data_IF_598676557164
#
_entry.id   IF_598676557164
#
_cell.length_a   1.000
_cell.length_b   1.000
_cell.length_c   1.000
_cell.angle_alpha   90.00
_cell.angle_beta   90.00
_cell.angle_gamma   90.00
#
_symmetry.space_group_name_H-M   'P 1'
#
loop_
_entity.id
_entity.type
_entity.pdbx_description
1 polymer ?
#
# COMPACT_ATOMS: atom_id res chain seq x y z
N UNK A 1 15.00 -0.51 -17.84
CA UNK A 1 14.87 0.17 -16.56
C UNK A 1 14.68 -0.99 -15.44
N UNK A 2 15.10 -0.95 -14.67
CA UNK A 2 15.29 -2.21 -13.36
C UNK A 2 13.81 -2.53 -13.25
N UNK A 3 13.57 -3.85 -12.93
CA UNK A 3 12.63 -4.99 -12.53
C UNK A 3 12.52 -4.53 -11.11
N UNK A 4 11.11 -3.74 -10.50
CA UNK A 4 10.48 -3.38 -9.28
C UNK A 4 10.08 -4.74 -8.77
N UNK A 5 10.49 -5.78 -7.53
CA UNK A 5 9.30 -6.21 -7.17
C UNK A 5 8.29 -6.07 -6.62
N UNK A 6 7.49 -6.54 -6.62
CA UNK A 6 6.32 -6.57 -6.12
C UNK A 6 5.76 -7.70 -5.42
N UNK A 7 5.86 -7.93 -4.10
CA UNK A 7 5.48 -8.42 -3.11
C UNK A 7 3.82 -9.38 -3.51
N UNK A 8 3.49 -10.29 -3.17
CA UNK A 8 2.02 -11.10 -3.45
C UNK A 8 2.06 -11.95 -2.05
N UNK A 9 0.71 -11.24 -1.10
CA UNK A 9 0.77 -11.71 0.38
C UNK A 9 -0.49 -12.91 0.16
N UNK A 10 -0.43 -13.91 0.15
CA UNK A 10 -1.31 -14.64 0.19
C UNK A 10 -2.16 -14.96 1.40
N UNK A 11 -3.17 -14.19 2.17
CA UNK A 11 -3.88 -14.09 3.47
C UNK A 11 -5.13 -15.18 3.92
N UNK A 12 -5.16 -15.82 2.53
CA UNK A 12 -5.95 -17.13 2.76
C UNK A 12 -5.30 -18.50 2.48
N UNK A 13 -6.13 -19.87 2.35
CA UNK A 13 -5.30 -21.09 2.42
C UNK A 13 -6.05 -20.60 0.73
N UNK A 14 -4.68 -20.65 -0.36
CA UNK A 14 -5.09 -20.92 -2.19
C UNK A 14 -4.83 -22.98 -2.32
N UNK A 15 -5.43 -23.41 -2.67
CA UNK A 15 -5.63 -24.72 -3.65
C UNK A 15 -3.91 -24.26 -4.25
N UNK A 16 -3.50 -25.68 -4.69
CA UNK A 16 -2.48 -25.36 -5.61
C UNK A 16 -2.03 -25.15 -6.85
N UNK A 17 -3.32 -25.71 -7.45
CA UNK A 17 -3.87 -24.94 -8.82
C UNK A 17 -4.50 -23.75 -9.30
N UNK A 18 -5.18 -23.35 -7.98
CA UNK A 18 -5.70 -21.47 -7.70
C UNK A 18 -4.22 -20.78 -7.74
N UNK A 19 -3.63 -21.02 -6.99
CA UNK A 19 -2.42 -20.43 -6.66
C UNK A 19 -1.22 -20.29 -8.27
N UNK A 20 -1.45 -21.37 -8.38
CA UNK A 20 -0.58 -21.09 -10.10
C UNK A 20 -1.06 -20.85 -11.04
N UNK A 21 -2.39 -20.70 -11.10
CA UNK A 21 -3.69 -20.31 -12.09
C UNK A 21 -3.19 -18.44 -11.85
N UNK A 22 -3.53 -17.72 -10.30
CA UNK A 22 -2.47 -16.99 -10.06
C UNK A 22 -1.65 -15.63 -10.45
N UNK A 23 -0.59 -16.99 -10.06
CA UNK A 23 0.69 -16.28 -10.37
C UNK A 23 0.93 -16.35 -11.78
N UNK A 24 0.68 -17.39 -12.68
CA UNK A 24 0.51 -17.77 -14.11
C UNK A 24 -0.23 -15.96 -14.79
N UNK A 25 -1.86 -15.56 -14.31
CA UNK A 25 -2.43 -14.52 -14.42
C UNK A 25 -1.19 -13.16 -14.18
N UNK A 26 -0.71 -12.81 -13.18
CA UNK A 26 -0.28 -11.89 -12.54
C UNK A 26 1.31 -11.62 -13.66
N UNK A 27 2.02 -12.59 -13.68
CA UNK A 27 3.23 -12.87 -14.68
C UNK A 27 2.48 -12.05 -16.24
N UNK A 28 1.60 -12.20 -16.57
CA UNK A 28 1.10 -11.89 -17.95
C UNK A 28 0.46 -10.39 -17.67
N UNK A 29 0.03 -9.71 -16.69
CA UNK A 29 -0.01 -8.25 -16.29
C UNK A 29 1.39 -7.31 -16.42
N UNK A 30 2.48 -7.90 -16.53
CA UNK A 30 3.92 -6.92 -16.44
C UNK A 30 4.55 -7.88 -17.06
N UNK A 31 5.47 -7.30 -17.65
CA UNK A 31 6.58 -7.58 -18.48
C UNK A 31 8.08 -6.86 -17.27
N UNK A 32 7.25 -6.03 -16.36
CA UNK A 32 8.75 -4.64 -16.22
C UNK A 32 8.11 -5.17 -14.18
N UNK A 33 7.13 -5.93 -13.77
CA UNK A 33 7.23 -6.12 -12.56
C UNK A 33 7.70 -7.78 -12.27
N UNK A 34 8.57 -7.64 -11.06
CA UNK A 34 8.70 -9.21 -10.56
C UNK A 34 7.91 -9.39 -9.64
N UNK A 35 7.00 -10.60 -9.18
CA UNK A 35 6.22 -10.92 -8.17
C UNK A 35 7.31 -11.86 -7.70
N UNK A 36 7.35 -10.93 -6.71
CA UNK A 36 7.85 -11.74 -5.25
C UNK A 36 6.91 -12.87 -4.26
N UNK A 37 6.46 -14.26 -4.68
CA UNK A 37 5.70 -14.71 -4.05
C UNK A 37 6.43 -15.10 -2.40
N UNK A 38 5.53 -14.45 -1.38
CA UNK A 38 5.91 -14.88 0.14
C UNK A 38 5.18 -16.24 0.20
N UNK A 39 6.15 -17.18 1.04
CA UNK A 39 5.08 -18.64 1.35
C UNK A 39 3.97 -17.75 2.53
N UNK A 40 2.86 -18.97 1.74
CA UNK A 40 1.57 -19.22 2.15
C UNK A 40 1.90 -19.57 3.50
N UNK A 41 2.73 -19.02 4.41
CA UNK A 41 2.71 -19.32 6.20
C UNK A 41 1.47 -18.75 6.85
N UNK A 42 0.95 -19.68 7.54
CA UNK A 42 -0.23 -18.92 8.52
C UNK A 42 0.22 -18.21 9.46
N UNK A 43 1.22 -17.42 9.50
CA UNK A 43 1.95 -16.37 10.65
C UNK A 43 1.66 -14.97 9.85
N UNK A 44 0.67 -15.07 8.84
CA UNK A 44 0.14 -14.02 8.01
C UNK A 44 -1.32 -13.71 8.45
N UNK A 45 -2.29 -14.70 8.28
CA UNK A 45 -3.43 -14.69 8.98
C UNK A 45 -3.92 -13.81 10.38
N UNK A 46 -4.70 -12.61 9.85
CA UNK A 46 -4.98 -11.54 10.58
C UNK A 46 -4.46 -10.41 10.89
N UNK A 47 -3.44 -10.58 9.96
CA UNK A 47 -2.24 -8.79 9.85
C UNK A 47 -3.07 -8.14 8.98
N UNK A 48 -3.32 -6.30 9.72
CA UNK A 48 -3.53 -5.70 9.05
C UNK A 48 -2.45 -5.57 7.40
N UNK A 49 -3.54 -5.17 6.17
CA UNK A 49 -2.62 -4.79 5.03
C UNK A 49 -1.16 -3.80 5.41
N UNK A 50 -1.10 -3.11 6.00
CA UNK A 50 -0.21 -2.50 6.38
C UNK A 50 1.06 -3.20 7.35
N UNK A 51 0.59 -4.09 8.15
CA UNK A 51 1.11 -5.12 9.19
C UNK A 51 2.34 -5.87 8.23
N UNK A 52 1.62 -6.38 7.03
CA UNK A 52 1.92 -7.44 6.19
C UNK A 52 2.99 -6.71 4.82
N UNK A 53 2.55 -5.12 4.92
CA UNK A 53 3.69 -4.91 4.57
C UNK A 53 4.89 -4.36 4.88
N UNK A 54 5.32 -4.25 5.91
CA UNK A 54 6.37 -4.31 7.21
C UNK A 54 6.95 -5.07 7.12
N UNK A 55 6.39 -6.60 7.53
CA UNK A 55 7.01 -7.20 7.50
C UNK A 55 7.66 -8.32 6.59
N UNK A 56 7.85 -7.50 5.21
CA UNK A 56 8.42 -8.16 4.42
C UNK A 56 10.05 -6.73 4.03
N UNK A 57 9.87 -6.37 4.56
CA UNK A 57 10.64 -5.06 4.98
C UNK A 57 11.01 -3.72 3.72
N UNK A 58 9.85 -3.72 3.19
CA UNK A 58 9.74 -2.94 1.97
C UNK A 58 9.43 -1.24 2.40
N UNK A 59 10.50 -1.02 2.88
CA UNK A 59 10.54 0.59 2.64
C UNK A 59 10.01 1.29 1.50
N UNK A 60 9.21 2.43 1.77
CA UNK A 60 9.32 3.58 0.84
C UNK A 60 10.76 3.84 0.84
N UNK A 61 10.82 4.17 -0.44
CA UNK A 61 10.77 4.81 -1.76
C UNK A 61 10.82 3.62 -2.72
N UNK A 62 11.61 2.81 -2.11
CA UNK A 62 12.17 1.13 -2.82
C UNK A 62 10.89 0.17 -3.53
N UNK A 63 10.01 0.02 -2.75
CA UNK A 63 9.14 -0.88 -2.84
C UNK A 63 7.37 -0.30 -2.65
N UNK A 64 6.99 0.76 -3.56
CA UNK A 64 5.46 1.51 -2.74
C UNK A 64 4.40 0.65 -2.90
N UNK A 65 4.30 -0.30 -3.26
CA UNK A 65 3.09 -1.22 -3.23
C UNK A 65 3.36 -2.66 -3.60
N UNK A 66 2.20 -3.38 -2.35
CA UNK A 66 1.49 -4.63 -2.48
C UNK A 66 0.71 -5.62 -2.85
N UNK A 67 0.63 -6.43 -2.91
CA UNK A 67 -0.61 -7.48 -3.39
C UNK A 67 -1.08 -7.99 -2.34
N UNK A 68 -2.07 -8.25 -1.85
CA UNK A 68 -2.65 -8.94 -0.87
C UNK A 68 -4.28 -9.46 -2.53
N UNK A 69 -4.07 -11.42 -2.29
CA UNK A 69 -4.46 -11.97 -2.61
C UNK A 69 -5.27 -12.85 -1.05
N UNK A 70 -6.50 -12.68 -1.48
CA UNK A 70 -7.50 -13.03 -0.09
C UNK A 70 -8.82 -13.95 -0.28
N UNK A 71 -9.42 -14.00 0.58
CA UNK A 71 -10.73 -15.29 0.32
C UNK A 71 -11.05 -15.36 -0.85
N UNK A 72 -11.78 -13.71 -0.94
CA UNK A 72 -12.79 -13.13 -2.16
C UNK A 72 -11.94 -13.90 -3.83
N UNK A 73 -10.42 -13.22 -3.57
CA UNK A 73 -9.38 -13.82 -4.81
C UNK A 73 -9.57 -15.52 -4.98
N UNK A 74 -9.42 -15.94 -3.77
CA UNK A 74 -9.10 -17.71 -4.12
C UNK A 74 -10.61 -18.27 -4.51
N UNK A 75 -11.78 -17.47 -4.21
CA UNK A 75 -13.33 -18.04 -4.32
C UNK A 75 -13.35 -17.77 -6.34
N UNK A 76 -12.82 -16.46 -6.44
CA UNK A 76 -13.13 -15.90 -7.23
C UNK A 76 -12.32 -17.17 -8.60
N UNK A 77 -11.04 -17.40 -8.54
CA UNK A 77 -10.44 -18.56 -9.46
C UNK A 77 -10.90 -19.68 -9.25
N UNK A 78 -11.26 -20.03 -8.03
CA UNK A 78 -12.31 -21.56 -8.05
C UNK A 78 -13.28 -21.76 -8.33
N UNK A 79 -13.89 -20.69 -8.56
CA UNK A 79 -15.11 -20.50 -9.57
C UNK A 79 -14.89 -20.06 -11.01
N UNK A 80 -13.88 -19.82 -11.64
CA UNK A 80 -13.42 -19.71 -12.93
C UNK A 80 -13.96 -18.58 -13.89
N UNK A 81 -13.43 -17.38 -12.93
CA UNK A 81 -13.57 -16.27 -12.58
C UNK A 81 -12.37 -15.43 -12.92
N UNK A 82 -12.90 -14.04 -13.43
CA UNK A 82 -11.45 -13.34 -13.66
C UNK A 82 -11.36 -12.90 -12.09
N UNK A 83 -10.06 -13.11 -11.65
CA UNK A 83 -10.16 -12.53 -10.18
C UNK A 83 -9.52 -10.79 -9.64
N UNK A 84 -9.81 -11.10 -8.41
CA UNK A 84 -9.83 -9.07 -7.84
C UNK A 84 -8.49 -9.64 -7.04
N UNK A 85 -7.79 -8.60 -7.13
CA UNK A 85 -7.09 -8.44 -6.16
C UNK A 85 -6.85 -7.19 -4.86
N UNK A 86 -6.50 -7.52 -3.90
CA UNK A 86 -6.41 -5.80 -3.18
C UNK A 86 -4.99 -5.75 -3.19
N UNK A 87 -4.84 -3.82 -3.75
CA UNK A 87 -3.44 -3.56 -3.87
C UNK A 87 -3.11 -2.49 -2.65
N UNK A 88 -2.08 -2.32 -2.22
CA UNK A 88 -1.64 -1.83 -1.00
C UNK A 88 -0.80 -0.47 -1.37
N UNK A 89 -1.20 0.38 -1.49
CA UNK A 89 -0.25 1.69 -1.38
C UNK A 89 0.27 1.82 0.07
N UNK A 90 1.37 2.12 -0.15
CA UNK A 90 2.10 2.87 1.50
C UNK A 90 2.81 3.80 0.73
N UNK A 91 2.97 5.28 1.43
CA UNK A 91 3.34 6.55 1.50
C UNK A 91 4.23 6.64 2.81
N UNK A 92 4.71 6.79 3.29
CA UNK A 92 5.67 6.83 4.35
C UNK A 92 5.77 8.43 4.63
N UNK A 93 5.44 8.82 5.86
CA UNK A 93 6.00 10.10 6.39
C UNK A 93 7.05 10.05 7.40
N UNK A 94 8.06 10.66 7.29
CA UNK A 94 9.21 10.46 7.80
C UNK A 94 9.07 11.49 8.56
N UNK A 95 10.20 11.25 10.23
CA UNK A 95 10.60 12.37 10.90
C UNK A 95 11.35 13.55 9.92
N UNK A 96 12.13 12.88 9.18
CA UNK A 96 13.11 13.87 8.33
C UNK A 96 12.38 14.51 7.53
N UNK A 97 11.03 14.07 6.63
CA UNK A 97 10.27 14.88 5.48
C UNK A 97 9.76 16.12 6.61
N UNK A 98 9.22 16.08 8.22
CA UNK A 98 8.42 16.85 8.76
C UNK A 98 9.52 17.77 9.18
N UNK A 99 10.69 17.38 9.55
CA UNK A 99 11.74 17.94 9.59
C UNK A 99 12.04 19.28 8.89
N UNK A 100 12.33 19.03 7.54
CA UNK A 100 12.53 19.83 6.69
C UNK A 100 11.63 20.84 5.80
N UNK A 101 10.12 20.54 6.56
CA UNK A 101 9.11 21.21 6.16
C UNK A 101 8.50 21.94 7.37
N UNK A 102 9.30 21.71 8.85
CA UNK A 102 9.18 22.67 9.44
C UNK A 102 9.06 24.02 9.60
N UNK A 103 8.21 24.99 9.42
CA UNK A 103 8.28 26.53 9.46
C UNK A 103 8.30 27.61 10.34
N UNK A 104 7.97 26.75 11.82
CA UNK A 104 7.24 27.25 13.33
C UNK A 104 8.62 27.64 14.23
N UNK A 105 8.06 28.42 14.97
CA UNK A 105 8.74 29.10 15.91
C UNK A 105 9.50 28.55 16.83
N UNK A 106 9.42 27.04 16.76
CA UNK A 106 10.58 26.22 17.97
C UNK A 106 11.36 25.89 17.37
N UNK A 107 12.70 26.04 17.88
CA UNK A 107 13.84 25.58 16.74
C UNK A 107 14.10 23.95 17.15
N UNK A 108 13.67 22.72 16.50
CA UNK A 108 13.49 22.02 17.13
C UNK A 108 14.94 21.01 17.35
N UNK A 109 16.00 21.93 16.52
CA UNK A 109 17.81 21.78 16.60
C UNK A 109 18.09 21.81 18.10
N UNK A 110 17.56 22.73 18.97
CA UNK A 110 17.72 22.79 19.81
C UNK A 110 17.09 22.00 21.37
N UNK A 111 15.87 21.37 21.22
CA UNK A 111 15.06 20.49 21.55
C UNK A 111 16.27 19.09 21.64
N UNK A 112 15.72 18.15 23.31
CA UNK A 112 16.86 16.61 23.36
C UNK A 112 15.82 15.75 22.58
N UNK A 113 16.99 14.94 21.93
CA UNK A 113 16.75 13.94 20.98
C UNK A 113 15.02 13.15 21.27
N UNK A 114 14.47 13.19 22.76
CA UNK A 114 13.16 12.36 22.87
C UNK A 114 11.92 13.19 22.50
N UNK A 115 12.36 14.39 23.02
CA UNK A 115 11.00 15.68 22.73
C UNK A 115 11.47 15.82 21.40
N UNK A 116 12.44 16.05 20.87
CA UNK A 116 12.37 16.17 19.25
C UNK A 116 11.54 14.73 18.33
N UNK A 117 11.78 13.78 18.82
CA UNK A 117 10.84 12.84 18.18
C UNK A 117 9.56 13.00 18.59
N UNK A 118 9.43 13.15 19.67
CA UNK A 118 7.58 13.66 19.85
C UNK A 118 6.92 14.46 19.22
N UNK A 119 7.74 15.33 19.11
CA UNK A 119 7.54 16.97 18.76
C UNK A 119 6.82 16.73 17.27
N UNK A 120 7.83 15.79 16.34
CA UNK A 120 7.84 15.64 15.03
C UNK A 120 7.03 14.42 14.43
N UNK A 121 6.62 13.64 15.39
CA UNK A 121 5.30 12.55 15.79
C UNK A 121 3.93 13.21 15.67
N UNK A 122 4.20 14.05 16.92
CA UNK A 122 3.04 14.78 16.35
C UNK A 122 2.42 15.90 15.20
N UNK A 123 3.51 16.31 15.21
CA UNK A 123 3.29 17.05 13.44
C UNK A 123 3.08 15.96 12.42
N UNK A 124 3.86 14.46 12.31
CA UNK A 124 3.21 13.97 11.13
C UNK A 124 2.10 13.39 11.38
N UNK A 125 1.87 13.14 12.79
CA UNK A 125 0.25 13.06 13.05
C UNK A 125 -0.83 13.76 12.67
N UNK A 126 -0.20 15.12 13.04
CA UNK A 126 -1.94 16.58 12.42
C UNK A 126 -1.33 16.42 11.09
N UNK A 127 -0.40 16.26 10.37
CA UNK A 127 -0.68 16.13 9.01
C UNK A 127 -1.60 15.31 8.41
N UNK A 128 -1.32 14.04 9.06
CA UNK A 128 -1.94 12.60 8.29
C UNK A 128 -3.64 12.80 8.91
N UNK A 129 -3.82 13.55 9.53
CA UNK A 129 -5.03 14.07 10.11
C UNK A 129 -6.06 14.98 8.79
N UNK A 130 -5.05 15.86 8.56
CA UNK A 130 -5.21 16.82 7.62
C UNK A 130 -5.54 17.04 6.51
N UNK A 131 -4.76 16.12 6.13
CA UNK A 131 -4.58 15.23 4.42
C UNK A 131 -5.79 14.29 4.47
N UNK A 132 -6.05 13.49 5.65
CA UNK A 132 -7.39 12.90 5.87
C UNK A 132 -9.11 13.56 5.43
N UNK A 133 -8.93 14.14 6.08
CA UNK A 133 -9.80 15.57 5.89
C UNK A 133 -10.09 16.20 4.51
N UNK A 134 -9.02 16.48 4.16
CA UNK A 134 -8.66 17.30 2.58
C UNK A 134 -9.35 16.25 1.76
N UNK A 135 -8.64 14.67 1.92
CA UNK A 135 -8.43 13.83 0.56
C UNK A 135 -10.46 13.74 1.03
N UNK A 136 -11.39 13.84 1.92
CA UNK A 136 -12.49 13.59 2.28
C UNK A 136 -12.88 12.22 2.87
N UNK A 137 -11.93 12.35 3.80
CA UNK A 137 -12.25 11.69 4.92
C UNK A 137 -11.96 10.33 5.19
N UNK A 138 -12.22 9.70 4.11
CA UNK A 138 -12.53 7.69 4.27
C UNK A 138 -11.95 6.46 4.04
N UNK A 139 -10.39 6.97 3.15
CA UNK A 139 -9.86 6.16 2.69
C UNK A 139 -8.73 6.02 2.63
N UNK A 140 -7.60 6.40 3.30
CA UNK A 140 -6.18 6.14 4.23
C UNK A 140 -6.20 5.59 5.94
N UNK A 141 -5.29 4.89 5.52
CA UNK A 141 -5.26 3.98 7.36
C UNK A 141 -3.72 4.86 7.34
N UNK A 142 -3.94 4.93 8.50
CA UNK A 142 -2.59 5.59 9.01
C UNK A 142 -2.17 4.78 10.88
N UNK A 143 -0.83 4.26 10.36
CA UNK A 143 -0.52 3.77 10.92
C UNK A 143 1.08 3.87 11.64
N UNK A 144 0.80 4.12 12.92
CA UNK A 144 2.47 4.70 13.17
C UNK A 144 3.59 3.42 13.25
N UNK A 145 4.72 4.08 12.82
CA UNK A 145 5.81 3.25 12.24
C UNK A 145 7.06 3.54 13.45
N UNK A 146 6.86 2.21 14.25
CA UNK A 146 7.77 2.35 15.54
C UNK A 146 9.24 2.00 15.12
N UNK A 147 9.81 1.76 14.21
CA UNK A 147 10.78 1.26 13.43
C UNK A 147 11.52 2.19 12.69
N UNK A 148 10.37 3.17 11.95
CA UNK A 148 11.20 4.25 11.31
C UNK A 148 11.07 5.65 12.47
N UNK A 149 10.27 5.40 13.51
CA UNK A 149 9.55 6.71 14.00
C UNK A 149 8.80 7.55 13.11
N UNK A 150 8.37 7.00 11.84
CA UNK A 150 7.18 7.90 11.16
C UNK A 150 5.74 7.73 11.23
N UNK A 151 5.28 7.81 10.47
CA UNK A 151 3.89 7.14 9.96
C UNK A 151 3.23 6.74 8.52
N UNK A 152 3.37 5.72 8.71
CA UNK A 152 2.98 5.02 6.97
C UNK A 152 1.63 5.52 6.81
N UNK A 153 1.15 6.30 5.62
CA UNK A 153 -0.15 6.76 4.99
C UNK A 153 -0.33 5.24 4.08
N UNK A 154 -1.28 4.66 4.37
CA UNK A 154 -1.77 3.28 4.09
C UNK A 154 -3.25 3.31 3.01
N UNK A 155 -2.90 3.17 1.62
CA UNK A 155 -4.05 3.25 0.78
C UNK A 155 -4.69 1.47 0.48
N UNK A 156 -5.73 1.21 0.21
CA UNK A 156 -6.17 -0.13 -0.02
C UNK A 156 -6.78 0.29 -1.17
N UNK A 157 -7.03 -0.58 -2.16
CA UNK A 157 -7.75 -0.38 -3.50
C UNK A 157 -8.10 -1.83 -3.36
N UNK A 158 -9.62 -2.75 -4.15
CA UNK A 158 -9.30 -3.70 -4.59
C UNK A 158 -9.73 -3.39 -6.50
N UNK A 159 -8.95 -4.29 -6.91
CA UNK A 159 -9.07 -4.01 -8.34
C UNK A 159 -8.95 -5.09 -9.45
N UNK A 160 -8.99 -5.35 -10.42
CA UNK A 160 -9.22 -6.11 -11.47
C UNK A 160 -7.44 -6.53 -11.75
N UNK A 161 -7.25 -7.58 -12.37
CA UNK A 161 -5.65 -7.75 -12.59
C UNK A 161 -5.22 -6.01 -13.84
N UNK A 162 -6.14 -5.50 -14.65
CA UNK A 162 -5.62 -4.95 -15.30
C UNK A 162 -5.48 -3.40 -14.69
N UNK A 163 -6.31 -3.17 -13.66
CA UNK A 163 -6.70 -1.91 -12.79
C UNK A 163 -5.52 -2.05 -12.31
N UNK A 164 -4.92 -3.34 -10.97
CA UNK A 164 -3.40 -3.87 -10.52
C UNK A 164 -3.21 -3.25 -11.12
N UNK A 165 -2.45 -3.94 -12.61
CA UNK A 165 -1.34 -3.70 -12.97
C UNK A 165 -0.88 -1.90 -13.80
N UNK A 166 -2.33 -1.11 -13.93
CA UNK A 166 -2.40 0.50 -14.37
C UNK A 166 -2.07 0.76 -12.65
N UNK A 167 -1.85 0.56 -11.56
CA UNK A 167 -1.86 1.26 -10.40
C UNK A 167 -0.44 1.06 -10.24
N UNK A 168 0.27 0.16 -10.39
CA UNK A 168 1.53 -0.44 -10.27
C UNK A 168 2.50 0.51 -11.12
N UNK A 169 1.87 0.90 -12.93
CA UNK A 169 2.77 1.32 -13.36
C UNK A 169 2.63 3.43 -13.11
N UNK A 170 1.54 3.21 -13.24
CA UNK A 170 1.06 4.99 -13.66
C UNK A 170 1.62 5.45 -12.29
N UNK A 171 1.01 5.10 -10.75
CA UNK A 171 1.30 5.61 -9.65
C UNK A 171 2.72 5.28 -9.30
N UNK A 172 3.62 4.40 -9.38
CA UNK A 172 4.78 3.85 -9.75
C UNK A 172 5.53 4.94 -9.75
N UNK A 173 5.43 6.15 -10.37
CA UNK A 173 6.31 6.95 -11.33
C UNK A 173 5.61 8.37 -10.70
N UNK A 174 4.56 8.70 -10.57
CA UNK A 174 3.57 9.78 -10.03
C UNK A 174 3.22 9.71 -8.96
N UNK A 175 3.45 11.30 -8.19
CA UNK A 175 3.16 11.14 -6.68
C UNK A 175 1.92 10.66 -6.32
N UNK A 176 2.09 9.69 -5.60
CA UNK A 176 1.15 8.81 -4.91
C UNK A 176 -0.04 9.30 -4.00
N UNK A 177 -0.17 11.02 -3.74
CA UNK A 177 -1.13 11.73 -3.72
C UNK A 177 -2.20 11.82 -4.75
N UNK A 178 -1.74 11.59 -5.72
CA UNK A 178 -2.41 11.69 -6.73
C UNK A 178 -3.68 10.68 -7.35
N UNK A 179 -3.11 9.14 -6.81
CA UNK A 179 -3.72 8.11 -6.71
C UNK A 179 -4.64 8.08 -6.42
N UNK A 180 -5.22 9.11 -5.25
CA UNK A 180 -6.86 9.38 -4.39
C UNK A 180 -7.78 9.38 -5.10
N UNK A 181 -7.99 10.56 -5.75
CA UNK A 181 -8.79 11.24 -6.37
C UNK A 181 -9.17 10.44 -7.92
N UNK A 182 -8.44 9.68 -8.31
CA UNK A 182 -8.20 8.58 -9.35
C UNK A 182 -9.15 7.59 -9.13
N UNK A 183 -8.65 6.84 -8.11
CA UNK A 183 -9.86 6.14 -7.61
C UNK A 183 -11.16 6.03 -6.73
N UNK A 184 -11.36 7.22 -6.21
CA UNK A 184 -12.57 7.41 -5.71
C UNK A 184 -13.84 7.50 -6.80
N UNK A 185 -13.48 8.19 -7.97
CA UNK A 185 -13.76 8.03 -8.84
C UNK A 185 -14.70 7.04 -9.80
N UNK A 186 -13.38 6.25 -9.42
CA UNK A 186 -13.79 4.62 -10.47
C UNK A 186 -14.20 3.60 -9.45
N UNK A 187 -14.44 3.72 -8.39
CA UNK A 187 -14.57 2.51 -7.64
C UNK A 187 -15.85 2.76 -7.03
N UNK A 188 -16.18 4.02 -6.92
CA UNK A 188 -17.83 4.31 -6.48
C UNK A 188 -19.00 4.13 -7.99
N UNK A 189 -18.35 3.84 -9.22
CA UNK A 189 -19.34 3.64 -10.23
C UNK A 189 -19.32 1.91 -10.46
N UNK A 190 -18.62 0.47 -9.82
CA UNK A 190 -18.28 -0.63 -10.30
C UNK A 190 -18.41 -1.60 -8.74
N UNK A 191 -19.52 -1.17 -7.58
CA UNK A 191 -19.44 -1.90 -7.07
C UNK A 191 -17.97 -2.40 -5.56
N UNK A 192 -17.10 -0.99 -5.72
CA UNK A 192 -15.77 -1.19 -5.38
C UNK A 192 -14.56 -1.75 -5.78
N UNK A 193 -14.67 -2.06 -6.94
CA UNK A 193 -13.34 -2.77 -7.69
C UNK A 193 -12.93 -1.70 -8.66
N UNK A 194 -11.62 -1.75 -8.84
CA UNK A 194 -10.89 -0.51 -9.53
C UNK A 194 -10.65 -1.34 -11.01
N UNK A 195 -10.94 -0.48 -12.06
CA UNK A 195 -11.24 -1.18 -13.72
C UNK A 195 -10.24 -0.43 -13.87
N UNK A 196 -9.20 -0.83 -14.93
CA UNK A 196 -8.19 0.21 -15.81
C UNK A 196 -9.32 1.29 -16.40
N UNK A 197 -8.98 2.10 -16.46
CA UNK A 197 -10.03 3.08 -17.78
C UNK A 197 -9.57 2.54 -19.30
#
# INVERSE_FOLDING_TARGET
>A
MAERPISVFYTHPFSPGARQALEALLSNVSEWMSFSSIPNDNNHHGLSPAQLFRQVGHSWPEHPFAIIADQQTAAEIDASRPPTVIVVASWQITLHDEWDLYDGPENPATMPEAQRIAFLRELAEARAIQEAQESGGEEWFWEPNSEQNGIDAVKIVRADLAGMGYICTVYGVKDIRDMHQYFKRTADSTGGVFHSP
#
